data_IF_485896854771
#
_entry.id   IF_485896854771
#
_cell.length_a   1.000
_cell.length_b   1.000
_cell.length_c   1.000
_cell.angle_alpha   90.00
_cell.angle_beta   90.00
_cell.angle_gamma   90.00
#
_symmetry.space_group_name_H-M   'P 1'
#
loop_
_entity.id
_entity.type
_entity.pdbx_description
1 polymer ?
#
# COMPACT_ATOMS: atom_id res chain seq x y z
N UNK A 1 -20.21 -21.57 -0.10
CA UNK A 1 -20.49 -22.62 0.84
C UNK A 1 -22.04 -23.23 0.18
N UNK A 2 -22.04 -24.30 -0.27
CA UNK A 2 -23.19 -24.80 0.03
C UNK A 2 -24.35 -25.13 1.38
N UNK A 3 -25.56 -24.51 0.92
CA UNK A 3 -26.49 -23.96 1.85
C UNK A 3 -27.06 -25.35 2.72
N UNK A 4 -27.33 -25.50 3.87
CA UNK A 4 -28.18 -26.72 4.55
C UNK A 4 -29.22 -25.65 5.49
N UNK A 5 -30.35 -26.82 5.06
CA UNK A 5 -31.76 -26.87 6.13
C UNK A 5 -31.86 -28.35 6.76
N UNK A 6 -31.01 -28.24 7.86
CA UNK A 6 -31.44 -29.92 8.60
C UNK A 6 -30.23 -30.20 7.46
N UNK A 7 -30.47 -31.87 7.14
CA UNK A 7 -29.58 -32.65 6.23
C UNK A 7 -29.82 -32.33 4.80
N UNK A 8 -30.96 -31.27 4.64
CA UNK A 8 -30.91 -31.33 3.25
C UNK A 8 -30.18 -30.21 2.53
N UNK A 9 -29.64 -30.28 1.57
CA UNK A 9 -28.80 -29.34 0.21
C UNK A 9 -30.28 -27.97 -0.28
N UNK A 10 -29.82 -26.80 0.49
CA UNK A 10 -30.32 -25.86 -0.49
C UNK A 10 -29.71 -25.76 -1.65
N UNK A 11 -30.19 -25.97 -2.59
CA UNK A 11 -29.61 -25.66 -4.20
C UNK A 11 -29.37 -24.62 -4.89
N UNK A 12 -30.29 -23.43 -4.55
CA UNK A 12 -30.70 -21.96 -5.44
C UNK A 12 -29.87 -21.00 -4.05
N UNK A 13 -29.39 -21.36 -3.04
CA UNK A 13 -28.78 -20.43 -2.07
C UNK A 13 -27.23 -20.96 -1.22
N UNK A 14 -26.47 -20.01 -0.95
CA UNK A 14 -25.13 -20.35 -1.05
C UNK A 14 -24.91 -19.10 0.17
N UNK A 15 -23.96 -20.17 0.94
CA UNK A 15 -23.19 -19.40 2.13
C UNK A 15 -22.09 -18.51 1.36
N UNK A 16 -22.15 -17.06 1.82
CA UNK A 16 -20.33 -16.56 1.30
C UNK A 16 -19.65 -16.32 2.55
N UNK A 17 -18.61 -17.33 1.79
CA UNK A 17 -17.38 -17.24 2.63
C UNK A 17 -16.18 -16.44 2.74
N UNK A 18 -15.75 -16.39 1.19
CA UNK A 18 -15.02 -15.50 0.43
C UNK A 18 -15.69 -14.69 -0.76
N UNK A 19 -15.13 -13.48 -1.03
CA UNK A 19 -15.20 -12.97 -2.30
C UNK A 19 -14.40 -11.97 -2.53
N UNK A 20 -13.89 -12.32 -4.09
CA UNK A 20 -12.35 -11.50 -4.86
C UNK A 20 -13.26 -10.93 -5.87
N UNK A 21 -13.28 -9.40 -6.19
CA UNK A 21 -13.37 -8.61 -7.39
C UNK A 21 -12.18 -7.85 -7.59
N UNK A 22 -11.93 -7.50 -8.76
CA UNK A 22 -11.61 -6.29 -9.50
C UNK A 22 -11.91 -6.08 -10.42
N UNK A 23 -12.26 -4.97 -11.25
CA UNK A 23 -12.87 -4.12 -11.65
C UNK A 23 -11.94 -4.40 -13.26
N UNK A 24 -12.84 -4.46 -14.54
CA UNK A 24 -12.19 -4.52 -15.71
C UNK A 24 -11.11 -3.86 -16.33
N UNK A 25 -11.96 -1.38 -15.95
CA UNK A 25 -10.52 -1.05 -15.55
C UNK A 25 -9.32 -1.08 -15.19
N UNK A 26 -9.38 -1.75 -13.85
CA UNK A 26 -8.71 -1.61 -12.92
C UNK A 26 -7.71 -2.68 -13.67
N UNK A 27 -8.10 -3.78 -13.80
CA UNK A 27 -6.84 -4.88 -14.36
C UNK A 27 -6.34 -4.14 -15.80
N UNK A 28 -6.84 -3.35 -16.27
CA UNK A 28 -6.60 -2.67 -17.58
C UNK A 28 -5.42 -1.39 -17.53
N UNK A 29 -5.97 -0.93 -16.45
CA UNK A 29 -4.95 0.04 -15.86
C UNK A 29 -3.54 -0.11 -15.54
N UNK A 30 -3.58 -1.60 -14.39
CA UNK A 30 -2.49 -2.07 -13.83
C UNK A 30 -0.94 -2.40 -15.56
N UNK A 31 -1.59 -2.51 -16.34
CA UNK A 31 -0.66 -2.57 -17.52
C UNK A 31 -0.06 -1.82 -18.02
N UNK A 32 -0.17 -0.29 -17.48
CA UNK A 32 -0.06 0.93 -17.50
C UNK A 32 0.64 1.55 -16.39
N UNK A 33 0.57 0.73 -14.94
CA UNK A 33 1.23 1.47 -13.70
C UNK A 33 2.67 0.54 -14.07
N UNK A 34 2.96 1.38 -12.48
CA UNK A 34 4.53 0.84 -12.04
C UNK A 34 4.26 -0.98 -11.86
N UNK A 35 5.51 -1.91 -11.92
CA UNK A 35 5.64 -3.34 -11.61
C UNK A 35 5.40 -3.04 -10.30
N UNK A 36 4.81 -2.64 -9.53
CA UNK A 36 4.59 -2.61 -7.45
C UNK A 36 2.93 -2.81 -7.29
N UNK A 37 3.12 -3.96 -6.71
CA UNK A 37 1.75 -3.85 -5.71
C UNK A 37 2.05 -3.80 -4.50
N UNK A 38 1.21 -2.96 -3.50
CA UNK A 38 0.49 -2.98 -2.46
C UNK A 38 0.08 -3.55 -1.91
N UNK A 39 -0.08 -4.92 -0.81
CA UNK A 39 -1.00 -5.55 -0.09
C UNK A 39 -1.43 -4.64 0.93
N UNK A 40 -2.62 -5.21 2.10
CA UNK A 40 -2.89 -4.70 3.28
C UNK A 40 -4.50 -5.29 3.72
N UNK A 41 -4.52 -5.61 4.50
CA UNK A 41 -5.98 -5.80 5.38
C UNK A 41 -6.20 -5.06 6.37
N UNK A 42 -7.67 -4.73 6.17
CA UNK A 42 -8.55 -3.99 7.60
C UNK A 42 -9.70 -4.69 8.14
N UNK A 43 -9.66 -4.67 9.12
CA UNK A 43 -10.94 -5.20 9.62
C UNK A 43 -12.27 -4.62 9.34
N UNK A 44 -13.41 -5.18 9.18
CA UNK A 44 -14.68 -5.05 8.91
C UNK A 44 -15.73 -4.61 10.35
N UNK A 45 -15.92 -3.71 10.60
CA UNK A 45 -16.86 -3.10 11.55
C UNK A 45 -18.58 -3.09 11.83
N UNK A 46 -18.65 -4.12 10.62
CA UNK A 46 -20.47 -4.58 10.25
C UNK A 46 -20.78 -5.95 11.40
N UNK A 47 -21.89 -6.12 11.11
CA UNK A 47 -22.61 -7.01 11.76
C UNK A 47 -21.96 -8.52 11.56
N UNK A 48 -21.18 -8.62 10.50
CA UNK A 48 -20.24 -9.37 10.53
C UNK A 48 -18.92 -9.66 10.47
N UNK A 49 -18.09 -10.62 11.40
CA UNK A 49 -16.34 -10.45 11.37
C UNK A 49 -16.17 -10.60 9.71
N UNK A 50 -15.26 -10.64 9.82
CA UNK A 50 -14.26 -9.95 8.31
C UNK A 50 -13.30 -9.03 8.24
N UNK A 51 -12.56 -9.55 7.07
CA UNK A 51 -11.66 -8.51 6.91
C UNK A 51 -11.27 -7.53 5.49
N UNK A 52 -11.03 -6.77 5.17
CA UNK A 52 -11.25 -6.55 3.87
C UNK A 52 -9.48 -6.53 2.99
N UNK A 53 -9.48 -7.23 2.37
CA UNK A 53 -7.90 -7.11 1.67
C UNK A 53 -8.08 -6.41 0.44
N UNK A 54 -7.02 -5.62 0.11
CA UNK A 54 -7.01 -4.47 -0.79
C UNK A 54 -5.63 -4.53 -1.40
N UNK A 55 -5.41 -4.37 -3.07
CA UNK A 55 -4.09 -4.50 -3.75
C UNK A 55 -4.15 -2.86 -4.01
N UNK A 56 -3.36 -2.69 -4.17
CA UNK A 56 -3.11 -1.45 -5.33
C UNK A 56 -1.43 -0.97 -5.53
N UNK A 57 -1.84 -0.05 -6.75
CA UNK A 57 -0.38 0.22 -7.57
C UNK A 57 -0.62 1.72 -7.93
N UNK A 58 0.27 2.06 -8.51
CA UNK A 58 0.66 3.45 -8.49
C UNK A 58 1.06 3.69 -10.35
N UNK A 59 0.59 4.70 -11.32
CA UNK A 59 0.97 4.85 -12.10
C UNK A 59 1.72 5.52 -12.47
N UNK A 60 2.10 6.09 -13.79
CA UNK A 60 4.29 7.33 -13.95
C UNK A 60 3.38 8.39 -13.35
N UNK A 61 2.39 9.15 -12.64
CA UNK A 61 2.06 10.64 -12.42
C UNK A 61 1.85 9.80 -10.88
N UNK A 62 2.48 9.33 -10.39
CA UNK A 62 2.39 8.90 -8.86
C UNK A 62 1.08 8.74 -8.08
N UNK A 63 -0.08 8.76 -9.27
CA UNK A 63 -1.74 8.35 -8.51
C UNK A 63 -2.07 7.18 -7.58
N UNK A 64 -2.58 7.03 -7.12
CA UNK A 64 -2.71 6.07 -6.17
C UNK A 64 -4.21 5.08 -7.10
N UNK A 65 -3.64 3.50 -7.35
CA UNK A 65 -4.84 2.62 -8.06
C UNK A 65 -4.92 1.95 -7.12
N UNK A 66 -6.24 1.51 -7.02
CA UNK A 66 -6.58 0.35 -6.74
C UNK A 66 -6.89 -0.48 -7.54
N UNK A 67 -6.42 -2.09 -7.27
CA UNK A 67 -6.38 -2.41 -8.29
C UNK A 67 -7.10 -4.12 -8.24
N UNK A 68 -7.60 -4.44 -6.63
CA UNK A 68 -8.40 -5.79 -6.56
C UNK A 68 -8.40 -5.66 -5.06
N UNK A 69 -9.85 -6.34 -4.48
CA UNK A 69 -10.32 -6.51 -3.21
C UNK A 69 -10.62 -7.71 -2.94
N UNK A 70 -10.67 -7.92 -2.04
CA UNK A 70 -11.76 -9.36 -1.09
C UNK A 70 -12.01 -9.11 -0.03
N UNK A 71 -13.07 -9.95 0.45
CA UNK A 71 -13.49 -10.01 2.07
C UNK A 71 -13.34 -11.27 2.10
N UNK A 72 -12.70 -11.31 3.11
CA UNK A 72 -12.47 -12.72 3.59
C UNK A 72 -12.65 -12.84 5.34
N UNK A 73 -12.90 -14.14 5.86
CA UNK A 73 -13.13 -14.11 7.42
C UNK A 73 -12.37 -13.60 8.27
N UNK A 74 -10.54 -13.81 8.01
CA UNK A 74 -9.74 -13.52 8.77
C UNK A 74 -8.69 -13.36 7.93
N UNK A 75 -7.63 -12.63 8.90
CA UNK A 75 -5.74 -12.29 7.89
C UNK A 75 -5.42 -14.15 8.28
N UNK A 76 -6.18 -15.09 7.75
CA UNK A 76 -5.32 -16.48 7.78
C UNK A 76 -4.53 -16.67 6.85
N UNK A 77 -3.75 -17.62 6.70
CA UNK A 77 -2.61 -18.26 5.44
C UNK A 77 -3.67 -18.20 4.62
N UNK A 78 -5.23 -19.28 4.41
CA UNK A 78 -5.80 -19.50 3.55
C UNK A 78 -6.31 -18.45 2.89
N UNK A 79 -6.87 -17.70 3.69
CA UNK A 79 -7.45 -16.18 3.59
C UNK A 79 -6.40 -15.37 2.21
N UNK A 80 -5.53 -15.58 2.66
CA UNK A 80 -4.37 -14.54 1.86
C UNK A 80 -3.88 -15.38 0.76
N UNK A 81 -3.93 -16.90 0.69
CA UNK A 81 -3.31 -17.35 0.01
C UNK A 81 -4.85 -17.75 -1.56
N UNK A 82 -5.84 -17.45 -0.91
CA UNK A 82 -6.70 -17.36 -1.71
C UNK A 82 -7.19 -15.63 -2.54
N UNK A 83 -6.82 -14.77 -1.68
CA UNK A 83 -6.60 -13.58 -2.60
C UNK A 83 -4.82 -13.07 -3.41
N UNK A 84 -4.04 -13.74 -2.92
CA UNK A 84 -2.83 -13.67 -3.60
C UNK A 84 -3.03 -14.59 -5.04
N UNK A 85 -3.93 -15.83 -5.15
CA UNK A 85 -4.25 -16.56 -5.91
C UNK A 85 -4.49 -16.13 -7.12
N UNK A 86 -5.70 -15.25 -6.83
CA UNK A 86 -7.01 -14.72 -7.28
C UNK A 86 -6.60 -13.49 -8.50
N UNK A 87 -5.52 -12.83 -6.90
CA UNK A 87 -4.51 -11.94 -7.67
C UNK A 87 -3.67 -11.86 -9.00
N UNK A 88 -2.98 -13.09 -8.57
CA UNK A 88 -1.93 -13.47 -9.62
C UNK A 88 -2.78 -13.68 -11.25
N UNK A 89 -3.92 -14.42 -10.63
CA UNK A 89 -4.55 -15.09 -11.81
C UNK A 89 -5.19 -13.88 -12.94
N UNK A 90 -5.72 -13.01 -12.65
CA UNK A 90 -6.97 -12.32 -12.76
C UNK A 90 -6.39 -10.49 -13.08
N UNK A 91 -4.92 -10.78 -12.53
CA UNK A 91 -4.60 -8.96 -11.94
C UNK A 91 -3.53 -8.45 -12.61
N UNK A 92 -2.73 -9.17 -11.77
CA UNK A 92 -0.73 -9.18 -11.82
C UNK A 92 -0.80 -10.68 -12.81
N UNK A 93 -0.63 -10.56 -14.40
CA UNK A 93 -0.42 -11.41 -14.91
C UNK A 93 1.00 -11.18 -15.32
N UNK A 94 1.66 -9.75 -15.57
CA UNK A 94 3.41 -9.99 -15.89
C UNK A 94 4.67 -10.59 -15.00
N UNK A 95 5.35 -10.34 -15.27
CA UNK A 95 6.49 -10.87 -14.69
C UNK A 95 7.05 -9.87 -14.29
N UNK A 96 8.36 -10.02 -12.98
CA UNK A 96 8.99 -8.92 -13.24
C UNK A 96 8.11 -7.80 -11.89
N UNK A 97 6.93 -7.94 -11.01
CA UNK A 97 6.53 -7.31 -10.41
C UNK A 97 7.20 -7.11 -8.54
N UNK A 98 7.04 -6.04 -8.18
CA UNK A 98 7.39 -5.94 -6.93
C UNK A 98 5.95 -6.42 -6.15
N UNK A 99 6.08 -7.13 -4.92
CA UNK A 99 4.61 -7.18 -4.47
C UNK A 99 5.36 -6.94 -3.10
N UNK A 100 5.01 -5.78 -2.41
CA UNK A 100 5.14 -4.89 -0.73
C UNK A 100 3.57 -5.55 -0.04
N UNK A 101 4.63 -5.89 1.23
CA UNK A 101 3.53 -6.54 2.22
C UNK A 101 4.06 -6.43 3.65
N UNK A 102 2.82 -6.75 4.38
CA UNK A 102 3.71 -6.93 6.02
C UNK A 102 4.31 -7.75 5.80
N UNK A 103 5.15 -8.33 6.97
CA UNK A 103 5.77 -9.41 7.36
C UNK A 103 5.57 -10.49 8.06
N UNK A 104 3.88 -10.48 8.17
CA UNK A 104 2.62 -11.15 9.00
C UNK A 104 3.30 -12.55 8.40
N UNK A 105 2.91 -13.27 9.50
CA UNK A 105 3.45 -14.90 8.88
C UNK A 105 2.07 -15.68 8.34
N UNK A 106 1.15 -15.39 8.07
CA UNK A 106 0.06 -15.27 7.11
C UNK A 106 0.52 -14.89 5.92
N UNK A 107 0.81 -14.05 5.44
CA UNK A 107 1.61 -13.79 4.43
C UNK A 107 2.62 -14.80 3.53
N UNK A 108 3.54 -14.67 4.60
CA UNK A 108 4.61 -15.14 3.85
C UNK A 108 4.16 -17.17 3.71
N UNK A 109 3.20 -17.68 4.72
CA UNK A 109 2.26 -19.09 4.35
C UNK A 109 2.30 -18.91 2.60
N UNK A 110 1.20 -18.04 2.87
CA UNK A 110 0.12 -18.50 1.32
C UNK A 110 1.31 -17.43 0.63
N UNK A 111 2.42 -16.96 0.08
CA UNK A 111 3.44 -17.00 -0.90
C UNK A 111 3.93 -17.49 -1.08
N UNK A 112 4.61 -19.05 0.22
CA UNK A 112 5.59 -20.08 -0.35
C UNK A 112 4.45 -21.01 -0.79
N UNK A 113 2.89 -21.06 -0.40
CA UNK A 113 2.23 -22.17 -0.63
C UNK A 113 1.48 -21.74 -2.42
N UNK A 114 2.37 -20.47 -2.56
CA UNK A 114 1.78 -20.15 -4.60
C UNK A 114 2.32 -20.77 -5.47
N UNK A 115 3.26 -22.53 -5.11
CA UNK A 115 3.76 -22.64 -6.45
C UNK A 115 4.91 -21.97 -7.09
N UNK A 116 5.48 -21.16 -6.74
CA UNK A 116 6.32 -19.86 -7.07
C UNK A 116 6.13 -18.82 -8.07
N UNK A 117 4.28 -19.01 -7.80
CA UNK A 117 3.69 -17.92 -8.32
C UNK A 117 3.87 -16.42 -7.71
N UNK A 118 4.63 -16.37 -6.80
CA UNK A 118 4.59 -15.08 -6.02
C UNK A 118 6.08 -14.91 -5.36
N UNK A 119 6.75 -16.00 -6.52
CA UNK A 119 8.69 -15.84 -6.28
C UNK A 119 9.62 -15.59 -7.36
N UNK A 120 10.63 -15.24 -7.42
CA UNK A 120 11.21 -14.79 -8.32
C UNK A 120 11.41 -15.50 -9.28
N UNK A 121 11.74 -15.91 -10.56
CA UNK A 121 11.82 -14.55 -11.09
C UNK A 121 10.57 -13.49 -11.72
N UNK A 122 8.94 -14.50 -11.44
CA UNK A 122 8.26 -13.88 -11.46
C UNK A 122 7.78 -12.87 -10.87
N UNK A 123 8.28 -12.95 -9.55
CA UNK A 123 7.58 -11.81 -8.44
C UNK A 123 8.33 -11.56 -7.47
N UNK A 124 8.83 -10.55 -6.99
CA UNK A 124 9.90 -9.95 -5.88
C UNK A 124 9.30 -9.48 -4.57
N UNK A 125 8.95 -10.28 -3.78
CA UNK A 125 8.69 -10.20 -2.83
C UNK A 125 8.81 -9.61 -1.56
N UNK A 126 8.79 -8.38 -1.55
CA UNK A 126 9.66 -7.64 -0.17
C UNK A 126 8.40 -6.64 0.86
N UNK A 127 9.01 -6.57 2.02
CA UNK A 127 8.74 -6.08 3.35
C UNK A 127 8.54 -5.07 3.30
N UNK A 128 7.84 -4.06 3.96
CA UNK A 128 7.41 -3.02 4.40
C UNK A 128 8.59 -2.57 5.15
N UNK A 129 9.16 -1.71 5.29
CA UNK A 129 10.37 -0.67 6.18
C UNK A 129 9.84 -0.83 7.64
N UNK A 130 8.61 0.45 7.60
CA UNK A 130 7.97 -0.01 8.46
C UNK A 130 7.54 -0.89 9.42
N UNK A 131 6.75 -1.89 9.10
CA UNK A 131 6.39 -3.21 8.99
C UNK A 131 7.52 -3.47 10.09
N UNK A 132 8.64 -3.73 9.33
CA UNK A 132 9.64 -4.70 9.72
C UNK A 132 10.09 -3.58 11.59
N UNK A 133 10.44 -2.02 10.91
CA UNK A 133 10.79 -1.47 12.43
C UNK A 133 9.53 -1.72 13.41
N UNK A 134 8.23 -1.90 13.34
CA UNK A 134 7.27 -1.74 14.36
C UNK A 134 7.90 -3.58 15.07
N UNK A 135 7.98 -4.74 14.06
CA UNK A 135 7.86 -5.75 14.30
C UNK A 135 9.63 -5.56 15.11
N UNK A 136 10.21 -5.08 15.22
CA UNK A 136 11.57 -4.88 16.04
C UNK A 136 11.50 -4.01 16.89
N UNK A 137 10.64 -3.24 17.47
CA UNK A 137 10.27 -2.13 18.11
C UNK A 137 9.58 -3.23 19.11
N UNK A 138 8.61 -4.65 18.41
CA UNK A 138 7.99 -5.19 19.21
C UNK A 138 8.70 -6.19 20.37
N UNK A 139 9.68 -6.52 19.25
CA UNK A 139 10.86 -7.49 20.08
C UNK A 139 11.79 -7.25 20.86
N UNK A 140 12.54 -6.41 20.78
CA UNK A 140 13.38 -5.48 21.33
C UNK A 140 13.28 -4.31 22.31
N UNK A 141 12.22 -3.60 22.13
CA UNK A 141 11.76 -2.40 22.81
C UNK A 141 12.89 -1.30 22.88
N UNK A 142 13.78 -1.58 21.51
CA UNK A 142 14.70 -0.37 21.56
C UNK A 142 14.35 0.43 20.45
N UNK A 143 13.66 1.90 21.33
CA UNK A 143 13.13 3.25 20.05
C UNK A 143 14.34 3.79 19.30
N UNK A 144 15.62 3.51 19.32
CA UNK A 144 16.75 4.21 19.11
C UNK A 144 17.40 3.29 18.22
N UNK A 145 16.93 2.01 18.17
CA UNK A 145 17.33 1.07 17.20
C UNK A 145 16.69 0.92 16.13
N UNK A 146 15.54 1.25 15.78
CA UNK A 146 14.61 0.58 14.98
C UNK A 146 14.92 1.69 13.89
N UNK A 147 15.31 3.14 14.17
CA UNK A 147 15.72 4.26 13.20
C UNK A 147 16.75 3.61 12.40
N UNK A 148 17.91 3.14 13.04
CA UNK A 148 19.07 2.53 11.98
C UNK A 148 18.61 1.25 11.49
N UNK A 149 17.44 0.59 11.77
CA UNK A 149 17.07 -0.52 10.96
C UNK A 149 16.25 0.01 9.38
N UNK A 150 15.57 1.47 10.08
CA UNK A 150 14.83 1.93 8.73
C UNK A 150 16.12 2.70 7.78
N UNK A 151 16.69 2.94 8.93
CA UNK A 151 18.29 3.38 7.63
C UNK A 151 19.28 2.77 6.74
N UNK A 152 19.09 1.39 7.33
CA UNK A 152 19.43 0.96 6.86
C UNK A 152 18.61 0.01 5.23
N UNK A 153 17.37 -0.24 5.69
CA UNK A 153 16.24 -0.20 4.56
C UNK A 153 16.21 0.84 3.04
N UNK A 154 16.66 2.25 3.81
CA UNK A 154 17.00 3.53 2.93
C UNK A 154 18.11 3.44 2.28
N UNK A 155 19.30 2.78 2.66
CA UNK A 155 20.72 2.45 2.16
C UNK A 155 20.30 2.50 0.58
N UNK A 156 21.10 3.33 -0.34
CA UNK A 156 20.94 2.88 -1.52
C UNK A 156 22.22 2.48 -2.49
N UNK A 157 23.27 2.26 -1.47
CA UNK A 157 24.37 1.42 -2.11
C UNK A 157 24.77 0.62 -0.91
N UNK A 158 25.21 -0.28 -1.47
CA UNK A 158 26.23 -1.41 -0.93
C UNK A 158 26.62 -0.51 0.75
N UNK A 159 27.82 0.33 0.16
CA UNK A 159 28.37 1.25 1.53
C UNK A 159 27.57 1.58 2.33
N UNK A 160 26.57 2.33 1.94
CA UNK A 160 26.09 3.02 2.85
C UNK A 160 25.28 1.89 3.91
N UNK A 161 24.73 0.63 3.05
CA UNK A 161 24.15 -0.39 3.55
C UNK A 161 24.90 -0.77 4.73
N UNK A 162 26.35 -1.03 4.39
CA UNK A 162 27.71 -1.96 5.57
C UNK A 162 27.43 -1.01 6.39
N UNK A 163 27.85 0.48 6.23
CA UNK A 163 28.21 1.24 7.45
C UNK A 163 27.12 1.37 8.22
N UNK A 164 25.67 1.20 7.45
CA UNK A 164 24.49 1.23 8.30
C UNK A 164 24.67 0.21 10.09
N UNK A 165 24.75 -1.24 8.92
CA UNK A 165 24.61 -2.84 9.24
C UNK A 165 25.94 -2.72 10.62
N UNK A 166 27.12 -1.90 9.95
CA UNK A 166 28.15 -2.63 11.32
C UNK A 166 27.45 -1.62 12.71
N UNK A 167 27.02 -0.08 12.07
CA UNK A 167 26.73 0.70 13.58
C UNK A 167 26.31 -0.19 14.36
N UNK A 168 24.77 -1.08 13.25
CA UNK A 168 23.97 -2.53 14.27
C UNK A 168 24.40 -3.37 14.87
N UNK A 169 25.63 -3.78 14.58
CA UNK A 169 26.47 -5.05 14.92
C UNK A 169 27.22 -4.36 16.17
N UNK A 170 27.36 -3.35 16.00
CA UNK A 170 27.99 -2.56 17.30
C UNK A 170 27.25 -2.18 18.81
N UNK A 171 25.86 -2.46 18.01
CA UNK A 171 24.94 -2.50 19.10
C UNK A 171 24.63 -3.62 20.38
N UNK A 172 24.95 -4.72 19.78
CA UNK A 172 24.63 -6.63 19.84
C UNK A 172 24.36 -6.92 18.51
N UNK A 173 24.67 -8.31 18.37
CA UNK A 173 24.95 -9.13 17.99
C UNK A 173 23.13 -9.81 17.71
N UNK A 174 22.92 -10.17 18.95
CA UNK A 174 21.33 -10.28 19.07
C UNK A 174 20.24 -9.14 17.76
N UNK A 175 20.55 -8.18 17.52
CA UNK A 175 19.88 -7.29 16.55
C UNK A 175 20.22 -7.71 15.20
N UNK A 176 21.65 -7.79 14.69
CA UNK A 176 21.67 -8.41 13.55
C UNK A 176 21.39 -9.68 13.29
N UNK A 177 21.62 -10.50 14.13
CA UNK A 177 20.92 -11.83 13.80
C UNK A 177 19.51 -11.99 13.81
N UNK A 178 18.47 -11.01 14.59
CA UNK A 178 17.32 -11.11 13.94
C UNK A 178 16.85 -10.55 12.45
N UNK A 179 17.85 -9.43 12.42
CA UNK A 179 17.43 -8.97 10.81
C UNK A 179 18.17 -9.60 9.59
N UNK A 180 19.37 -10.55 10.12
CA UNK A 180 19.58 -11.89 8.88
C UNK A 180 18.76 -12.68 8.53
N UNK A 181 17.50 -12.86 9.18
CA UNK A 181 16.54 -14.07 9.36
C UNK A 181 15.54 -13.29 8.14
N UNK A 182 15.86 -12.11 7.88
CA UNK A 182 15.61 -11.32 6.64
C UNK A 182 16.22 -10.97 5.42
N UNK A 183 15.97 -12.03 4.19
CA UNK A 183 16.99 -11.74 2.97
C UNK A 183 17.27 -10.40 2.79
N UNK A 184 18.19 -9.73 2.31
CA UNK A 184 18.65 -8.51 2.20
C UNK A 184 17.67 -7.65 0.86
N UNK A 185 16.78 -8.46 0.18
CA UNK A 185 16.80 -7.94 -1.34
C UNK A 185 15.11 -7.75 -1.12
N UNK A 186 14.64 -8.12 0.15
CA UNK A 186 13.50 -8.18 0.67
C UNK A 186 13.36 -6.91 1.71
N UNK A 187 14.16 -6.36 2.05
CA UNK A 187 13.83 -4.80 2.78
C UNK A 187 15.33 -3.82 2.64
N UNK A 188 15.86 -4.12 1.88
CA UNK A 188 16.94 -2.82 1.64
C UNK A 188 17.07 -2.62 0.04
N UNK A 189 16.83 -1.21 -0.11
CA UNK A 189 17.08 -0.73 -1.23
C UNK A 189 18.23 -0.97 -2.13
N UNK A 190 19.40 -1.27 -2.05
CA UNK A 190 20.45 -1.52 -2.28
C UNK A 190 20.53 -2.42 -2.83
N UNK A 191 19.79 -3.55 -2.27
CA UNK A 191 19.58 -4.87 -3.04
C UNK A 191 18.33 -5.34 -4.08
N UNK A 192 17.34 -4.78 -3.95
CA UNK A 192 16.30 -4.75 -4.83
C UNK A 192 16.35 -4.75 -5.67
N UNK A 193 17.22 -4.40 -6.98
CA UNK A 193 17.29 -4.92 -8.11
C UNK A 193 16.45 -3.92 -8.68
N UNK A 194 16.20 -2.64 -8.41
CA UNK A 194 15.25 -2.20 -8.86
C UNK A 194 13.67 -2.28 -8.45
N UNK A 195 13.51 -3.31 -8.41
CA UNK A 195 11.96 -4.12 -8.14
C UNK A 195 10.87 -3.09 -7.04
N UNK A 196 11.41 -2.70 -6.73
CA UNK A 196 10.45 -1.69 -5.30
C UNK A 196 10.29 -0.73 -6.08
N UNK A 197 10.71 0.10 -7.07
CA UNK A 197 10.36 1.39 -7.47
C UNK A 197 10.13 2.55 -6.67
N UNK A 198 10.73 2.39 -5.31
CA UNK A 198 11.45 3.96 -4.68
C UNK A 198 10.13 3.50 -3.23
N UNK A 199 8.95 2.51 -3.37
CA UNK A 199 8.23 1.96 -2.87
C UNK A 199 8.74 1.14 -1.77
N UNK A 200 9.06 1.75 -0.43
CA UNK A 200 9.42 1.07 0.67
C UNK A 200 8.42 0.93 2.15
N UNK A 201 7.69 1.65 1.73
CA UNK A 201 6.33 1.32 2.89
C UNK A 201 4.71 0.69 2.48
N UNK A 202 3.70 0.71 2.68
CA UNK A 202 2.26 -0.03 2.58
C UNK A 202 1.55 1.33 2.70
N UNK A 203 2.19 2.60 2.52
CA UNK A 203 1.02 3.89 2.87
C UNK A 203 0.45 4.03 1.65
N UNK A 204 0.23 3.78 0.42
CA UNK A 204 -0.72 3.37 -0.53
C UNK A 204 -1.77 2.97 -0.52
N UNK A 205 -1.67 1.41 -0.46
CA UNK A 205 -2.71 0.58 0.69
C UNK A 205 -2.88 1.35 1.68
N UNK A 206 -2.47 1.37 2.95
CA UNK A 206 -2.97 2.32 4.07
C UNK A 206 -4.01 3.84 4.07
N UNK A 207 -3.84 4.42 2.93
CA UNK A 207 -3.90 5.49 2.59
C UNK A 207 -5.62 5.16 1.81
N UNK A 208 -5.90 3.86 0.84
CA UNK A 208 -7.01 3.50 0.48
C UNK A 208 -7.75 2.86 1.70
N UNK A 209 -7.23 2.10 2.16
CA UNK A 209 -7.61 1.51 3.50
C UNK A 209 -8.43 2.61 4.84
N UNK A 210 -7.87 3.87 4.74
CA UNK A 210 -8.48 4.96 5.44
C UNK A 210 -9.54 5.80 4.10
N UNK A 211 -9.30 5.92 3.32
CA UNK A 211 -10.56 6.29 2.42
C UNK A 211 -11.77 5.62 2.57
N UNK A 212 -11.80 4.14 2.59
CA UNK A 212 -12.92 2.76 2.79
C UNK A 212 -13.06 2.84 4.12
N UNK A 213 -12.76 3.41 5.55
CA UNK A 213 -13.06 3.36 6.63
C UNK A 213 -14.70 3.68 7.05
N UNK A 214 -15.12 4.85 6.62
CA UNK A 214 -16.34 5.16 6.67
C UNK A 214 -17.47 3.95 5.59
N UNK A 215 -16.94 2.87 5.21
CA UNK A 215 -17.92 1.92 4.54
C UNK A 215 -17.50 0.97 5.49
N UNK A 216 -16.62 0.06 6.49
CA UNK A 216 -16.00 -1.38 6.92
C UNK A 216 -17.68 -1.43 7.78
N UNK A 217 -18.69 -0.69 8.30
CA UNK A 217 -19.62 -1.12 8.64
C UNK A 217 -20.73 -1.40 7.91
N UNK A 218 -20.76 -1.08 6.84
CA UNK A 218 -21.59 -1.46 5.65
C UNK A 218 -21.76 -2.80 5.29
N UNK A 219 -23.28 -3.34 4.65
CA UNK A 219 -23.06 -4.56 4.21
C UNK A 219 -22.27 -4.24 3.16
N UNK A 220 -22.03 -5.86 2.95
CA UNK A 220 -20.89 -5.83 1.50
C UNK A 220 -21.21 -5.61 0.18
N UNK A 221 -22.41 -5.81 -0.09
CA UNK A 221 -23.02 -5.32 -1.80
C UNK A 221 -22.86 -3.50 -0.78
N UNK A 222 -23.31 -2.87 -0.17
CA UNK A 222 -22.84 -1.54 -0.11
C UNK A 222 -21.38 -0.90 -0.42
N UNK A 223 -20.52 -2.02 0.31
CA UNK A 223 -19.53 -2.27 0.07
C UNK A 223 -18.40 -1.87 -0.86
N UNK A 224 -19.18 -3.22 -1.85
CA UNK A 224 -18.80 -3.24 -3.35
C UNK A 224 -19.30 -2.06 -3.94
N UNK A 225 -20.29 -1.69 -4.54
CA UNK A 225 -21.11 -0.65 -4.84
C UNK A 225 -20.70 0.65 -4.46
N UNK A 226 -19.49 0.89 -3.11
CA UNK A 226 -19.13 1.93 -2.60
C UNK A 226 -17.87 2.05 -3.63
N UNK A 227 -16.94 0.99 -3.70
CA UNK A 227 -15.68 0.47 -4.54
C UNK A 227 -15.83 1.03 -5.86
N UNK A 228 -16.71 0.42 -6.50
CA UNK A 228 -17.65 0.53 -8.04
C UNK A 228 -17.34 2.76 -7.96
N UNK A 229 -18.29 3.39 -7.71
CA UNK A 229 -18.70 4.22 -7.81
C UNK A 229 -17.76 5.34 -7.19
N UNK A 230 -16.60 4.83 -5.88
CA UNK A 230 -15.50 5.69 -5.80
C UNK A 230 -14.08 5.31 -6.95
N UNK A 231 -13.89 4.30 -7.41
CA UNK A 231 -13.14 4.25 -8.53
C UNK A 231 -13.85 4.80 -9.76
N UNK A 232 -14.86 4.60 -10.23
CA UNK A 232 -15.49 5.43 -11.39
C UNK A 232 -15.74 7.27 -11.55
N UNK A 233 -15.37 7.50 -10.00
CA UNK A 233 -14.86 9.08 -9.62
C UNK A 233 -14.05 9.33 -10.03
N UNK A 234 -12.85 8.36 -9.60
CA UNK A 234 -11.44 8.53 -9.59
C UNK A 234 -11.06 8.56 -11.21
N UNK A 235 -11.46 7.55 -11.91
CA UNK A 235 -10.97 7.12 -13.40
C UNK A 235 -11.23 8.06 -14.37
N UNK A 236 -13.29 8.85 -14.16
CA UNK A 236 -13.51 10.01 -15.03
C UNK A 236 -12.95 11.62 -14.93
N UNK A 237 -12.54 11.48 -13.13
CA UNK A 237 -11.58 12.69 -13.28
C UNK A 237 -10.11 12.59 -14.08
N UNK A 238 -9.28 11.36 -13.80
CA UNK A 238 -8.00 11.27 -14.34
C UNK A 238 -8.17 10.87 -15.60
N UNK A 239 -8.96 10.17 -16.71
CA UNK A 239 -9.22 10.42 -17.87
C UNK A 239 -9.63 12.29 -18.31
N UNK A 240 -10.60 12.58 -17.74
CA UNK A 240 -10.67 14.30 -17.43
C UNK A 240 -9.11 15.14 -17.62
N UNK A 241 -8.23 14.49 -16.74
CA UNK A 241 -7.06 15.21 -16.81
C UNK A 241 -6.10 14.71 -17.67
N UNK A 242 -5.68 13.47 -17.74
CA UNK A 242 -4.91 13.06 -19.23
C UNK A 242 -5.24 13.58 -20.85
N UNK A 243 -6.76 13.83 -20.83
CA UNK A 243 -7.70 13.94 -22.27
C UNK A 243 -6.91 15.61 -22.49
N UNK A 244 -6.92 16.43 -21.27
CA UNK A 244 -6.66 17.75 -21.61
C UNK A 244 -5.22 17.87 -21.78
N UNK A 245 -4.24 16.86 -21.00
CA UNK A 245 -3.22 16.65 -21.53
C UNK A 245 -2.40 16.73 -22.97
N UNK A 246 -3.18 15.69 -23.39
CA UNK A 246 -3.02 14.89 -24.70
C UNK A 246 -3.49 15.65 -25.99
N UNK A 247 -4.44 16.58 -25.20
CA UNK A 247 -5.05 18.29 -26.49
C UNK A 247 -4.47 19.05 -26.18
N UNK A 248 -2.87 19.29 -25.45
CA UNK A 248 -2.49 20.81 -25.37
C UNK A 248 -1.51 20.70 -26.33
N UNK A 249 -1.32 22.44 -26.64
CA UNK A 249 -0.78 22.40 -27.91
C UNK A 249 0.71 21.79 -27.92
N UNK A 250 1.11 22.04 -26.74
CA UNK A 250 2.96 21.72 -26.39
C UNK A 250 2.10 19.74 -25.45
N UNK A 251 2.02 18.43 -26.18
CA UNK A 251 1.54 17.77 -25.66
C UNK A 251 3.47 17.23 -24.89
N UNK A 252 3.23 17.18 -23.32
CA UNK A 252 4.03 17.01 -22.99
C UNK A 252 4.40 15.34 -23.08
N UNK A 253 5.89 14.79 -23.25
CA UNK A 253 6.29 13.38 -23.44
C UNK A 253 6.49 12.39 -22.20
N UNK A 254 6.47 13.13 -21.05
CA UNK A 254 6.70 12.26 -19.91
C UNK A 254 5.07 13.03 -18.62
N UNK A 255 5.12 12.51 -18.07
CA UNK A 255 4.25 12.36 -16.26
C UNK A 255 4.77 13.84 -16.16
N UNK A 256 3.90 15.09 -15.76
CA UNK A 256 3.90 15.94 -15.32
C UNK A 256 5.48 15.59 -14.02
N UNK A 257 5.42 14.72 -13.17
CA UNK A 257 6.62 14.76 -11.57
C UNK A 257 7.78 14.34 -12.71
N UNK A 258 7.63 13.45 -13.58
CA UNK A 258 9.33 13.26 -14.15
C UNK A 258 9.49 14.06 -15.07
N UNK A 259 9.23 15.31 -15.48
CA UNK A 259 9.61 16.22 -16.72
C UNK A 259 9.80 17.29 -14.94
N UNK A 260 9.00 17.87 -14.02
CA UNK A 260 9.75 18.53 -13.08
C UNK A 260 10.81 17.99 -12.42
N UNK A 261 11.26 16.53 -12.36
CA UNK A 261 12.12 16.04 -11.87
C UNK A 261 13.55 16.40 -12.99
N UNK A 262 13.15 16.17 -14.14
CA UNK A 262 13.81 16.04 -14.84
C UNK A 262 14.35 17.40 -15.57
N UNK A 263 13.70 17.98 -15.40
CA UNK A 263 14.22 20.03 -15.14
C UNK A 263 14.99 20.23 -14.08
N UNK A 264 14.76 19.81 -12.70
CA UNK A 264 15.42 19.77 -12.03
C UNK A 264 17.08 19.38 -12.33
N UNK A 265 16.78 17.87 -12.77
CA UNK A 265 18.22 17.82 -12.30
C UNK A 265 18.88 18.18 -13.66
N UNK A 266 18.40 18.75 -14.62
CA UNK A 266 19.36 19.28 -15.82
C UNK A 266 19.88 20.78 -15.37
N UNK A 267 19.16 21.31 -14.65
CA UNK A 267 19.20 22.59 -14.12
C UNK A 267 20.59 22.28 -12.75
N UNK A 268 20.51 21.13 -12.20
CA UNK A 268 21.70 20.37 -11.08
C UNK A 268 23.17 20.24 -12.11
N UNK A 269 22.68 19.44 -13.54
CA UNK A 269 24.05 19.15 -13.76
C UNK A 269 24.27 19.99 -15.03
N UNK A 270 24.34 21.31 -14.87
CA UNK A 270 25.49 22.25 -15.28
C UNK A 270 26.66 22.55 -14.70
N UNK A 271 26.24 22.01 -13.07
CA UNK A 271 27.72 22.44 -12.44
C UNK A 271 29.01 21.45 -12.62
N UNK A 272 28.02 20.18 -12.95
CA UNK A 272 28.97 18.75 -13.09
C UNK A 272 29.98 18.55 -13.88
N UNK A 273 31.44 18.69 -13.64
CA UNK A 273 32.60 18.32 -14.95
C UNK A 273 32.81 16.99 -14.68
N UNK A 274 32.31 16.52 -16.43
CA UNK A 274 32.68 14.69 -16.54
C UNK A 274 34.16 14.85 -17.10
N UNK A 275 35.08 14.37 -16.88
CA UNK A 275 36.40 13.82 -17.20
C UNK A 275 36.67 12.44 -18.09
N UNK A 276 36.61 11.69 -19.43
CA UNK A 276 36.78 10.90 -19.76
C UNK A 276 38.49 10.67 -19.04
N UNK A 277 38.12 9.46 -17.90
CA UNK A 277 39.27 8.88 -17.65
C UNK A 277 39.93 7.80 -18.77
N UNK A 278 39.17 6.60 -18.64
CA UNK A 278 39.71 5.82 -20.14
C UNK A 278 38.31 5.76 -20.90
N UNK A 279 38.37 5.79 -22.50
CA UNK A 279 37.57 5.65 -23.25
C UNK A 279 37.38 4.39 -23.51
N UNK A 280 38.27 3.54 -23.72
CA UNK A 280 38.14 2.10 -24.10
C UNK A 280 37.40 1.37 -22.96
N UNK A 281 38.07 1.61 -21.45
CA UNK A 281 36.77 0.84 -20.85
C UNK A 281 35.88 1.59 -20.26
N UNK A 282 35.20 2.74 -20.37
CA UNK A 282 34.15 3.68 -20.23
C UNK A 282 34.37 4.34 -19.07
N UNK A 283 35.73 4.38 -18.69
CA UNK A 283 35.50 4.94 -17.60
C UNK A 283 35.67 6.62 -17.18
N UNK A 284 34.89 7.34 -16.48
CA UNK A 284 34.82 8.93 -16.49
C UNK A 284 34.70 9.45 -15.03
N UNK A 285 35.94 10.26 -14.91
CA UNK A 285 35.85 10.97 -13.41
C UNK A 285 34.52 11.83 -13.36
N UNK A 286 34.12 12.17 -12.57
CA UNK A 286 33.13 13.05 -11.91
C UNK A 286 33.24 13.85 -11.48
N UNK A 287 33.57 15.21 -11.57
CA UNK A 287 33.97 15.96 -10.09
C UNK A 287 32.65 16.77 -9.94
N UNK A 288 31.87 16.38 -8.67
CA UNK A 288 31.34 17.79 -8.19
C UNK A 288 31.02 17.01 -6.80
N UNK A 289 30.33 18.19 -6.35
CA UNK A 289 30.34 18.81 -4.88
C UNK A 289 28.94 18.34 -3.82
N UNK A 290 29.29 17.89 -2.77
CA UNK A 290 28.54 17.05 -1.33
C UNK A 290 27.45 16.80 -1.24
N UNK A 291 26.61 17.73 -2.28
CA UNK A 291 25.29 16.96 -2.49
C UNK A 291 24.91 16.15 -3.64
N UNK A 292 25.14 14.81 -3.28
CA UNK A 292 24.97 13.49 -3.99
C UNK A 292 23.68 13.02 -5.07
N UNK A 293 24.01 14.47 -6.09
CA UNK A 293 22.70 14.05 -7.49
C UNK A 293 23.57 13.99 -8.57
N UNK A 294 23.14 13.22 -9.35
CA UNK A 294 22.96 12.98 -10.72
C UNK A 294 23.95 13.20 -11.64
N UNK A 295 24.57 12.12 -11.71
CA UNK A 295 25.36 12.30 -12.70
C UNK A 295 25.48 11.70 -14.02
N UNK A 296 24.11 10.99 -14.50
CA UNK A 296 23.78 10.78 -15.52
C UNK A 296 23.40 11.43 -16.59
N UNK A 297 22.58 12.71 -15.88
CA UNK A 297 22.68 13.64 -17.02
C UNK A 297 23.92 14.34 -17.63
N UNK A 298 24.73 15.00 -16.52
CA UNK A 298 26.34 15.26 -16.92
C UNK A 298 27.00 14.05 -17.61
N UNK A 299 26.96 12.65 -17.86
CA UNK A 299 27.51 12.12 -18.40
C UNK A 299 26.60 12.30 -19.78
N UNK A 300 24.90 12.07 -19.59
CA UNK A 300 24.58 12.03 -20.81
C UNK A 300 24.71 12.81 -21.78
N UNK A 301 24.77 14.54 -21.39
CA UNK A 301 25.79 15.55 -22.27
C UNK A 301 26.63 15.58 -22.71
N UNK A 302 27.76 15.01 -21.65
CA UNK A 302 29.24 14.95 -22.19
C UNK A 302 29.40 13.75 -23.45
N UNK A 303 28.59 12.65 -23.27
CA UNK A 303 28.42 11.49 -24.23
C UNK A 303 27.53 12.12 -25.71
N UNK A 304 26.98 13.31 -25.41
CA UNK A 304 25.96 13.24 -26.65
C UNK A 304 25.27 12.00 -26.73
N UNK A 305 24.58 11.68 -25.74
CA UNK A 305 23.64 10.62 -25.47
C UNK A 305 22.09 10.82 -25.46
N UNK A 306 21.25 10.86 -25.98
CA UNK A 306 19.83 10.79 -25.28
C UNK A 306 19.09 10.27 -24.02
N UNK A 307 18.96 10.98 -23.04
CA UNK A 307 18.47 10.62 -21.95
C UNK A 307 17.57 10.09 -22.18
N UNK A 308 16.26 10.59 -22.88
CA UNK A 308 15.36 10.35 -22.32
C UNK A 308 14.72 8.53 -23.70
N UNK A 309 15.67 8.08 -23.72
CA UNK A 309 15.61 6.52 -24.01
C UNK A 309 15.94 5.71 -22.67
N UNK A 310 16.06 6.58 -21.79
CA UNK A 310 16.53 5.51 -20.21
C UNK A 310 15.21 5.50 -19.36
N UNK A 311 14.34 6.75 -19.87
CA UNK A 311 12.79 7.40 -19.12
C UNK A 311 12.46 5.70 -19.36
N UNK A 312 12.18 4.93 -18.44
CA UNK A 312 10.99 3.96 -18.52
C UNK A 312 9.60 4.12 -18.90
N UNK A 313 8.77 3.50 -20.08
CA UNK A 313 7.41 3.41 -20.77
C UNK A 313 6.43 4.11 -19.82
N UNK A 314 6.25 3.63 -18.30
CA UNK A 314 5.19 3.83 -17.76
C UNK A 314 5.11 5.13 -17.26
N UNK A 315 6.39 6.44 -17.36
CA UNK A 315 6.24 7.37 -16.95
C UNK A 315 5.60 8.68 -18.50
N UNK A 316 5.64 7.92 -19.82
CA UNK A 316 5.25 8.59 -20.83
C UNK A 316 3.64 8.91 -20.96
N UNK A 317 3.60 9.87 -21.66
CA UNK A 317 2.23 10.33 -20.94
C UNK A 317 1.10 9.18 -21.74
N UNK A 318 1.58 8.73 -23.07
CA UNK A 318 0.32 7.83 -23.41
C UNK A 318 0.24 6.64 -22.54
N UNK A 319 0.89 6.10 -21.70
CA UNK A 319 0.62 5.62 -20.63
C UNK A 319 -0.27 5.85 -20.16
N UNK A 320 0.11 7.15 -18.99
CA UNK A 320 -0.65 7.38 -17.73
C UNK A 320 -2.18 8.06 -18.47
N UNK A 321 -2.66 8.31 -19.80
CA UNK A 321 -4.36 8.31 -20.21
C UNK A 321 -4.78 7.53 -20.74
N UNK A 322 -4.42 6.09 -20.29
CA UNK A 322 -5.33 4.88 -20.36
C UNK A 322 -6.38 4.18 -19.70
N UNK A 323 -6.73 5.41 -18.86
CA UNK A 323 -8.15 5.04 -18.03
C UNK A 323 -9.32 4.78 -18.49
N UNK A 324 -10.14 3.45 -18.78
CA UNK A 324 -12.02 2.88 -19.40
C UNK A 324 -12.48 3.45 -18.00
N UNK A 325 -13.22 3.90 -18.48
CA UNK A 325 -14.55 4.50 -17.46
C UNK A 325 -15.13 3.12 -17.03
N UNK A 326 -16.03 2.91 -16.00
CA UNK A 326 -16.87 1.50 -15.96
C UNK A 326 -18.08 1.72 -16.57
N UNK A 327 -18.89 0.75 -16.83
CA UNK A 327 -19.83 0.64 -17.54
C UNK A 327 -21.00 1.31 -16.66
N UNK A 328 -21.98 1.77 -16.98
CA UNK A 328 -23.46 1.73 -16.09
C UNK A 328 -24.04 0.73 -15.82
N UNK A 329 -24.02 1.13 -14.15
CA UNK A 329 -24.54 -0.68 -13.42
C UNK A 329 -26.51 -1.31 -14.63
N UNK A 330 -26.74 -0.14 -15.40
CA UNK A 330 -27.73 -0.36 -16.17
C UNK A 330 -27.98 -1.27 -17.71
N UNK A 331 -26.41 -0.98 -18.08
CA UNK A 331 -25.90 -1.87 -18.78
C UNK A 331 -25.56 -3.39 -18.93
N UNK A 332 -25.48 -3.63 -17.73
CA UNK A 332 -25.12 -5.41 -17.02
C UNK A 332 -25.91 -5.86 -17.15
N UNK A 333 -25.53 -7.38 -17.33
CA UNK A 333 -26.45 -8.62 -17.69
C UNK A 333 -27.52 -8.58 -16.16
N UNK A 334 -28.47 -9.14 -16.45
CA UNK A 334 -29.25 -9.91 -15.41
C UNK A 334 -28.26 -10.95 -14.91
N UNK A 335 -28.45 -10.97 -13.15
CA UNK A 335 -27.82 -12.07 -12.59
C UNK A 335 -28.30 -13.50 -12.46
N UNK A 336 -27.71 -14.47 -13.03
CA UNK A 336 -28.68 -15.88 -13.34
C UNK A 336 -28.24 -16.77 -11.80
N UNK A 337 -27.64 -16.21 -11.26
CA UNK A 337 -26.55 -17.43 -10.59
C UNK A 337 -27.40 -17.21 -9.12
N UNK A 338 -26.55 -18.01 -8.20
CA UNK A 338 -27.28 -18.73 -6.62
C UNK A 338 -27.37 -17.57 -6.01
N UNK A 339 -28.29 -17.37 -5.05
CA UNK A 339 -28.61 -16.39 -4.23
C UNK A 339 -27.52 -16.71 -3.24
N UNK A 340 -26.91 -15.37 -2.64
CA UNK A 340 -25.73 -15.45 -1.62
C UNK A 340 -26.22 -14.91 -0.36
N UNK A 341 -26.36 -15.69 0.72
CA UNK A 341 -26.63 -15.30 2.32
C UNK A 341 -25.34 -15.37 3.17
N UNK A 342 -25.21 -14.14 4.22
CA UNK A 342 -24.32 -13.83 4.99
C UNK A 342 -24.39 -15.98 5.57
N UNK A 343 -22.53 -15.22 5.89
CA UNK A 343 -22.75 -16.95 7.06
C UNK A 343 -22.80 -16.20 8.38
N UNK A 344 -24.03 -17.05 9.12
CA UNK A 344 -24.54 -16.98 10.42
C UNK A 344 -23.24 -16.84 11.59
N UNK A 345 -21.99 -17.99 11.49
CA UNK A 345 -20.77 -18.26 12.02
C UNK A 345 -20.37 -16.99 12.10
N UNK A 346 -20.41 -16.06 11.50
CA UNK A 346 -19.42 -15.14 11.00
C UNK A 346 -20.27 -13.19 11.88
N UNK A 347 -21.57 -13.89 12.24
CA UNK A 347 -22.68 -13.02 12.93
C UNK A 347 -22.09 -12.57 14.18
N UNK A 348 -21.68 -11.24 14.72
CA UNK A 348 -21.42 -10.87 15.75
C UNK A 348 -22.55 -10.60 16.89
N UNK A 349 -22.13 -11.43 17.75
CA UNK A 349 -23.48 -11.75 18.73
C UNK A 349 -23.24 -10.25 19.99
N UNK A 350 -23.59 -9.48 19.89
CA UNK A 350 -24.17 -8.24 20.59
C UNK A 350 -24.68 -8.22 22.11
N UNK A 351 -23.61 -8.18 22.75
CA UNK A 351 -23.21 -5.65 23.32
C UNK A 351 -21.91 -5.68 23.29
N UNK A 352 -21.37 -4.33 22.81
CA UNK A 352 -20.62 -3.55 23.35
C UNK A 352 -19.38 -3.48 21.87
N UNK A 353 -18.98 -2.34 21.79
CA UNK A 353 -18.55 -2.22 20.57
C UNK A 353 -17.11 -2.95 20.81
N UNK A 354 -16.83 -3.61 19.67
CA UNK A 354 -15.56 -4.84 19.41
C UNK A 354 -14.20 -3.91 19.96
N UNK A 355 -13.23 -4.88 20.46
CA UNK A 355 -12.18 -4.71 21.14
C UNK A 355 -11.38 -4.07 19.86
N UNK A 356 -10.76 -3.11 19.70
CA UNK A 356 -9.88 -2.91 18.83
C UNK A 356 -8.97 -4.47 18.93
N UNK A 357 -8.84 -5.01 18.13
CA UNK A 357 -7.81 -6.25 18.06
C UNK A 357 -6.76 -6.09 17.30
N UNK A 358 -6.59 -5.30 16.05
CA UNK A 358 -5.70 -4.76 15.60
C UNK A 358 -4.89 -4.10 16.28
N UNK A 359 -3.36 -4.58 16.04
CA UNK A 359 -2.38 -4.16 16.26
C UNK A 359 -2.16 -2.81 15.69
N UNK A 360 -2.40 -1.85 17.29
CA UNK A 360 -2.53 0.12 17.04
C UNK A 360 -1.15 0.27 16.46
N UNK A 361 -1.15 1.16 15.16
CA UNK A 361 -0.24 1.50 14.52
C UNK A 361 -0.14 3.11 14.71
N UNK A 362 1.25 3.77 14.26
CA UNK A 362 0.92 5.08 14.58
C UNK A 362 -0.08 5.80 14.61
N UNK A 363 -0.73 5.92 13.31
CA UNK A 363 -1.83 6.59 13.44
C UNK A 363 -3.01 6.76 14.73
N UNK A 364 -2.80 5.04 15.30
CA UNK A 364 -3.58 5.46 16.00
C UNK A 364 -3.27 5.90 17.49
N UNK A 365 -1.63 5.58 17.93
CA UNK A 365 -1.39 6.84 18.40
C UNK A 365 -1.34 7.63 18.52
N UNK A 366 -1.30 8.55 17.46
CA UNK A 366 -1.85 10.19 17.25
C UNK A 366 -3.20 10.85 17.78
N UNK A 367 -4.67 9.70 17.87
CA UNK A 367 -5.72 9.61 18.74
C UNK A 367 -5.23 9.46 20.42
N UNK A 368 -4.17 8.98 20.64
CA UNK A 368 -3.99 8.99 21.97
C UNK A 368 -3.49 10.31 22.78
N UNK A 369 -2.78 10.90 21.62
CA UNK A 369 -1.99 12.58 21.83
C UNK A 369 -2.68 13.50 21.56
N UNK A 370 -3.85 13.25 21.47
CA UNK A 370 -5.07 14.66 21.79
C UNK A 370 -5.13 15.02 23.25
N UNK A 371 -4.88 16.01 23.58
CA UNK A 371 -5.25 16.18 25.52
C UNK A 371 -7.03 16.11 25.26
N UNK A 372 -7.37 15.16 26.25
CA UNK A 372 -8.94 14.57 26.59
C UNK A 372 -9.46 15.88 27.28
N UNK A 373 -9.89 16.69 26.37
CA UNK A 373 -10.50 17.72 26.53
C UNK A 373 -12.35 17.46 26.73
N UNK A 374 -12.69 17.71 28.08
CA UNK A 374 -13.86 17.84 28.76
C UNK A 374 -14.85 18.50 28.46
N UNK A 375 -15.82 17.44 27.31
CA UNK A 375 -16.63 18.61 26.34
C UNK A 375 -17.86 19.23 27.10
N UNK A 376 -17.74 19.41 28.83
CA UNK A 376 -18.53 19.93 30.24
C UNK A 376 -18.03 21.02 29.86
N UNK A 377 -16.68 20.99 30.64
CA UNK A 377 -15.92 21.95 30.95
C UNK A 377 -14.96 22.87 30.19
N UNK A 378 -14.12 21.89 29.25
CA UNK A 378 -13.38 22.28 28.07
C UNK A 378 -11.84 22.46 28.79
N UNK A 379 -11.90 21.51 30.09
CA UNK A 379 -10.49 21.18 30.61
C UNK A 379 -9.60 20.29 29.87
N UNK A 380 -8.54 19.98 30.01
CA UNK A 380 -7.67 18.97 29.91
C UNK A 380 -7.24 17.96 30.64
N UNK A 381 -6.88 16.55 30.29
CA UNK A 381 -6.98 15.30 31.30
C UNK A 381 -8.24 14.85 32.06
N UNK A 382 -9.60 15.22 32.00
CA UNK A 382 -10.38 13.90 32.65
C UNK A 382 -11.83 14.29 30.86
N UNK A 383 -12.37 13.19 31.36
CA UNK A 383 -13.72 13.44 30.62
C UNK A 383 -14.51 13.57 31.40
N UNK A 384 -15.96 13.63 30.43
CA UNK A 384 -17.22 13.97 30.75
C UNK A 384 -17.63 13.65 31.80
N UNK A 385 -17.69 11.81 31.88
CA UNK A 385 -18.12 11.06 33.30
C UNK A 385 -17.31 11.44 34.62
N UNK A 386 -16.25 12.08 34.34
CA UNK A 386 -15.53 12.67 35.77
C UNK A 386 -15.36 13.76 36.15
N UNK A 387 -16.07 14.33 35.55
CA UNK A 387 -16.37 16.32 35.48
C UNK A 387 -17.27 16.53 36.92
N UNK A 388 -16.19 17.47 37.57
CA UNK A 388 -16.65 17.47 39.12
C UNK A 388 -18.04 18.43 39.14
N UNK A 389 -18.14 19.13 37.82
CA UNK A 389 -19.31 19.89 37.36
C UNK A 389 -20.57 18.78 37.27
N UNK A 390 -20.77 17.76 36.78
CA UNK A 390 -21.34 16.78 36.55
C UNK A 390 -22.33 16.45 37.84
N UNK A 391 -22.29 16.70 39.24
CA UNK A 391 -22.57 16.79 41.01
C UNK A 391 -23.55 17.73 41.07
N UNK A 392 -23.88 18.72 40.39
CA UNK A 392 -24.35 20.42 40.65
C UNK A 392 -26.04 20.60 40.59
N UNK A 393 -26.54 19.48 39.90
CA UNK A 393 -28.33 19.94 39.66
C UNK A 393 -28.70 18.40 40.43
N UNK A 394 -29.21 18.53 41.89
CA UNK A 394 -30.11 17.93 42.34
C UNK A 394 -30.14 18.40 43.86
N UNK A 395 -30.35 19.62 44.13
CA UNK A 395 -30.92 19.84 45.41
C UNK A 395 -31.30 21.18 45.39
N UNK A 396 -32.52 21.57 46.13
CA UNK A 396 -33.48 22.54 46.45
C UNK A 396 -34.52 22.57 46.05
N UNK A 397 -35.33 21.77 46.43
CA UNK A 397 -36.80 22.01 46.22
C UNK A 397 -37.43 21.18 47.59
N UNK A 398 -37.07 21.79 49.04
CA UNK A 398 -37.91 21.44 50.23
C UNK A 398 -37.75 22.16 51.31
N UNK A 399 -38.24 23.84 51.46
CA UNK A 399 -38.76 24.28 52.94
C UNK A 399 -38.96 25.63 52.82
N UNK A 400 -40.19 25.60 53.12
CA UNK A 400 -40.85 26.65 53.83
C UNK A 400 -41.62 28.00 52.73
#
# INVERSE_FOLDING_TARGET
MPAYQGDDLVTDIRVLHRVFWSYYPCIRAFRHCKPVVQVDGTHLYGKYKGRLLVAVSQDGNNNIVPIAFAIVEGETSDAWHFFLSNLRQHVVTRNGVGLISDRHESINTAVARSNGAWSSPRVFHMFCIRHIESNFLRKFKAPYLQKLVVNIGYSRTVREYELHYQRLRERGEAYTAWLNRIPWEQYALAFDGGYRWGHMNTNLVECINSVLKGVHNLPITALVKATFYRLNELFSRKRVEADARITAVCRPCFSEIVTSKLHANQLASGNIQVNCFDRQNKVFEVREMPSGVEHVFACCENQRLDWQVYVYEVYKMDQVARFRLLENPTTWPAYNGSRFVPNPYLRRVTKGHPRMTRFLNEMDTRMLRCPRICRKCGAEEHNRSRCRQASGANADNDAQ
#
